data_IF_008900172176
#
_entry.id   IF_008900172176
#
_cell.length_a   1.000
_cell.length_b   1.000
_cell.length_c   1.000
_cell.angle_alpha   90.00
_cell.angle_beta   90.00
_cell.angle_gamma   90.00
#
_symmetry.space_group_name_H-M   'P 1'
#
loop_
_entity.id
_entity.type
_entity.pdbx_description
1 polymer ?
#
# COMPACT_ATOMS: atom_id res chain seq x y z
N UNK A 1 -32.16 9.17 -10.73
CA UNK A 1 -31.69 8.87 -9.28
C UNK A 1 -30.90 7.63 -8.91
N UNK A 2 -29.78 8.12 -8.08
CA UNK A 2 -28.66 7.36 -7.88
C UNK A 2 -29.13 5.92 -7.16
N UNK A 3 -28.59 5.32 -7.62
CA UNK A 3 -29.40 3.49 -7.20
C UNK A 3 -28.45 3.82 -5.47
N UNK A 4 -29.53 3.39 -4.33
CA UNK A 4 -29.86 2.89 -3.39
C UNK A 4 -28.34 2.19 -3.02
N UNK A 5 -28.12 0.90 -4.10
CA UNK A 5 -27.37 -0.48 -3.54
C UNK A 5 -25.86 0.94 -3.98
N UNK A 6 -25.76 1.85 -5.19
CA UNK A 6 -24.18 2.24 -6.10
C UNK A 6 -23.95 2.96 -4.24
N UNK A 7 -24.96 4.09 -3.56
CA UNK A 7 -24.63 5.14 -2.92
C UNK A 7 -23.75 4.02 -1.28
N UNK A 8 -24.25 2.83 -1.15
CA UNK A 8 -23.82 1.93 -0.28
C UNK A 8 -22.26 1.21 -0.47
N UNK A 9 -22.09 1.04 -2.01
CA UNK A 9 -20.78 0.58 -2.25
C UNK A 9 -20.05 1.70 -2.35
N UNK A 10 -20.34 2.90 -2.50
CA UNK A 10 -19.68 4.14 -2.79
C UNK A 10 -18.63 4.36 -0.77
N UNK A 11 -19.86 4.20 -0.07
CA UNK A 11 -19.33 4.86 1.05
C UNK A 11 -18.85 3.45 1.78
N UNK A 12 -18.96 2.44 1.18
CA UNK A 12 -18.26 0.77 1.66
C UNK A 12 -16.63 1.02 1.44
N UNK A 13 -16.73 1.49 -0.12
CA UNK A 13 -15.39 1.84 -0.32
C UNK A 13 -14.58 3.10 -0.36
N UNK A 14 -15.16 3.99 0.27
CA UNK A 14 -14.61 5.36 0.93
C UNK A 14 -13.93 4.86 2.24
N UNK A 15 -14.58 3.86 3.32
CA UNK A 15 -13.91 3.77 4.19
C UNK A 15 -12.82 2.59 4.13
N UNK A 16 -13.13 1.90 2.97
CA UNK A 16 -11.77 0.84 2.82
C UNK A 16 -10.66 1.76 2.36
N UNK A 17 -10.96 2.80 1.47
CA UNK A 17 -9.88 3.70 1.17
C UNK A 17 -8.76 4.44 2.71
N UNK A 18 -9.81 4.95 3.58
CA UNK A 18 -9.20 5.29 4.74
C UNK A 18 -8.66 4.55 5.03
N UNK A 19 -8.87 3.04 5.34
CA UNK A 19 -7.83 2.17 6.00
C UNK A 19 -6.36 1.80 5.33
N UNK A 20 -6.79 1.96 3.79
CA UNK A 20 -5.05 1.93 3.06
C UNK A 20 -4.71 3.40 3.64
N UNK A 21 -5.25 4.76 4.03
CA UNK A 21 -4.56 5.71 4.26
C UNK A 21 -3.89 5.64 5.84
N UNK A 22 -4.44 4.99 6.47
CA UNK A 22 -3.88 4.47 7.76
C UNK A 22 -2.79 3.77 7.67
N UNK A 23 -2.74 2.43 7.10
CA UNK A 23 -2.15 1.52 6.64
C UNK A 23 -0.81 2.15 6.21
N UNK A 24 -0.71 3.08 5.33
CA UNK A 24 0.09 4.21 4.56
C UNK A 24 0.51 5.08 5.79
N UNK A 25 0.20 5.72 6.76
CA UNK A 25 0.65 6.05 7.53
C UNK A 25 1.67 5.67 8.30
N UNK A 26 1.33 4.81 8.74
CA UNK A 26 1.81 3.33 9.53
C UNK A 26 3.45 3.09 8.80
N UNK A 27 2.98 2.53 7.69
CA UNK A 27 4.40 2.33 6.93
C UNK A 27 5.25 3.41 6.97
N UNK A 28 4.80 4.61 6.87
CA UNK A 28 6.13 5.73 6.94
C UNK A 28 6.39 6.37 7.77
N UNK A 29 5.51 6.15 9.06
CA UNK A 29 6.45 5.74 10.27
C UNK A 29 7.08 5.25 10.54
N UNK A 30 6.64 3.55 10.40
CA UNK A 30 8.04 2.78 10.81
C UNK A 30 9.52 2.45 9.81
N UNK A 31 8.85 3.38 8.48
CA UNK A 31 10.04 3.81 7.77
C UNK A 31 11.24 4.63 8.36
N UNK A 32 10.43 5.75 8.73
CA UNK A 32 11.31 6.99 9.54
C UNK A 32 11.62 6.34 11.04
N UNK A 33 11.21 5.21 11.87
CA UNK A 33 11.28 4.92 13.15
C UNK A 33 12.70 4.08 13.44
N UNK A 34 13.51 3.48 14.24
CA UNK A 34 14.59 2.67 14.39
C UNK A 34 14.69 1.67 13.34
N UNK A 35 13.13 0.66 13.44
CA UNK A 35 12.91 -0.43 12.28
C UNK A 35 13.22 -0.39 11.02
N UNK A 36 13.11 0.73 10.81
CA UNK A 36 13.40 1.18 9.13
C UNK A 36 14.81 1.87 8.89
N UNK A 37 15.95 1.75 9.82
CA UNK A 37 17.21 1.87 9.57
C UNK A 37 17.93 1.26 8.45
N UNK A 38 17.48 -0.32 8.05
CA UNK A 38 18.09 -0.97 7.18
C UNK A 38 17.33 -0.69 5.86
N UNK A 39 16.14 -0.10 5.73
CA UNK A 39 15.06 0.56 4.74
C UNK A 39 15.67 1.50 4.28
N UNK A 40 16.09 2.50 5.19
CA UNK A 40 16.52 3.96 4.48
C UNK A 40 18.05 4.24 3.88
N UNK A 41 18.75 2.92 5.04
CA UNK A 41 20.21 2.15 4.07
C UNK A 41 20.32 2.03 2.61
N UNK A 42 19.35 1.17 2.32
CA UNK A 42 19.11 0.70 0.95
C UNK A 42 18.69 1.56 -0.06
N UNK A 43 17.27 2.48 0.36
CA UNK A 43 16.91 3.35 -0.39
C UNK A 43 18.05 4.64 -0.66
N UNK A 44 18.99 4.95 0.44
CA UNK A 44 19.89 6.07 0.19
C UNK A 44 21.06 5.48 -1.45
N UNK A 45 21.57 3.77 -0.79
CA UNK A 45 22.11 3.58 -2.01
C UNK A 45 21.66 3.22 -3.51
N UNK A 46 20.40 2.87 -3.57
CA UNK A 46 19.20 3.27 -4.83
C UNK A 46 19.55 4.98 -5.15
N UNK A 47 19.83 5.82 -4.56
CA UNK A 47 20.06 7.36 -5.04
C UNK A 47 18.30 7.70 -4.38
N UNK A 48 17.52 7.28 -3.65
CA UNK A 48 16.04 8.03 -3.04
C UNK A 48 16.61 8.61 -2.18
N UNK A 49 16.74 10.18 -2.26
CA UNK A 49 16.30 11.15 -1.16
C UNK A 49 15.06 11.00 -0.18
N UNK A 50 15.26 11.76 0.12
CA UNK A 50 14.16 11.96 1.96
C UNK A 50 12.85 12.58 1.11
N UNK A 51 12.92 13.48 0.02
CA UNK A 51 11.91 14.35 -0.55
C UNK A 51 11.53 13.33 -1.76
N UNK A 52 12.12 12.48 -2.57
CA UNK A 52 11.72 11.23 -3.20
C UNK A 52 10.66 10.40 -2.39
N UNK A 53 11.20 9.97 -1.60
CA UNK A 53 10.82 8.90 -0.36
C UNK A 53 9.38 9.42 0.07
N UNK A 54 9.39 10.63 0.32
CA UNK A 54 8.08 11.05 1.12
C UNK A 54 7.13 11.73 0.24
N UNK A 55 7.76 12.15 -1.10
CA UNK A 55 6.92 12.62 -2.12
C UNK A 55 6.25 11.63 -2.86
N UNK A 56 7.01 10.10 -3.04
CA UNK A 56 6.18 8.68 -3.25
C UNK A 56 5.37 8.27 -2.02
N UNK A 57 4.82 8.37 -1.20
CA UNK A 57 4.99 7.92 0.14
C UNK A 57 5.68 6.83 0.37
N UNK A 58 6.71 5.95 0.52
CA UNK A 58 7.47 5.32 0.75
C UNK A 58 7.30 4.82 2.14
N UNK A 59 7.27 3.20 2.64
CA UNK A 59 7.47 3.35 4.06
C UNK A 59 8.40 1.51 4.27
N UNK A 60 7.93 1.52 4.94
CA UNK A 60 8.84 -0.04 6.14
C UNK A 60 7.35 -0.74 6.59
N UNK A 61 7.31 -1.91 6.55
CA UNK A 61 6.29 -3.39 6.62
C UNK A 61 7.54 -3.86 7.58
N UNK A 62 7.47 -3.64 9.04
CA UNK A 62 8.53 -4.45 9.95
C UNK A 62 8.57 -5.69 9.71
N UNK A 63 9.35 -6.71 10.39
CA UNK A 63 9.06 -8.09 10.33
C UNK A 63 8.68 -8.83 11.39
N UNK A 64 7.22 -7.99 11.14
CA UNK A 64 5.89 -8.51 12.54
C UNK A 64 5.09 -9.35 11.36
N UNK A 65 4.53 -10.52 12.36
CA UNK A 65 2.91 -11.08 11.49
C UNK A 65 1.87 -10.23 12.01
N UNK A 66 1.86 -9.19 12.77
CA UNK A 66 0.71 -8.66 13.75
C UNK A 66 0.87 -7.12 13.56
N UNK A 67 1.94 -6.21 13.50
CA UNK A 67 2.15 -5.18 13.94
C UNK A 67 1.49 -3.93 13.05
N UNK A 68 1.05 -4.27 11.58
CA UNK A 68 -0.20 -3.34 10.99
C UNK A 68 -2.21 -3.94 11.66
N UNK A 69 -1.90 -4.96 11.55
CA UNK A 69 -3.24 -5.57 11.91
C UNK A 69 -3.54 -5.63 13.34
N UNK A 70 -2.49 -5.22 14.43
CA UNK A 70 -2.73 -4.72 15.85
C UNK A 70 -2.75 -2.96 15.56
N UNK A 71 -2.04 -2.41 14.91
CA UNK A 71 -2.34 -0.80 14.80
C UNK A 71 -3.23 -0.13 14.29
N UNK A 72 -3.80 -1.00 13.56
CA UNK A 72 -5.18 -1.00 12.73
C UNK A 72 -6.24 -1.34 13.96
N UNK A 73 -6.62 -2.32 14.12
CA UNK A 73 -7.37 -2.70 15.56
C UNK A 73 -7.48 -1.83 16.53
N UNK A 74 -5.95 -1.26 17.05
CA UNK A 74 -6.09 -0.23 17.96
C UNK A 74 -6.61 1.04 17.87
N UNK A 75 -7.21 1.37 16.35
CA UNK A 75 -7.21 2.59 15.76
C UNK A 75 -9.14 1.98 15.57
N UNK A 76 -9.74 1.17 16.14
CA UNK A 76 -10.81 0.59 16.21
C UNK A 76 -11.51 0.32 14.35
N UNK A 77 -10.20 0.03 13.70
CA UNK A 77 -10.67 -0.49 12.45
C UNK A 77 -11.32 -2.40 12.30
N UNK A 78 -12.59 -2.10 11.70
CA UNK A 78 -13.46 -3.97 11.83
C UNK A 78 -12.04 -4.42 11.11
N UNK A 79 -12.40 -5.94 11.88
CA UNK A 79 -10.71 -6.90 10.77
C UNK A 79 -11.25 -7.21 9.54
N UNK A 80 -12.54 -7.13 9.31
CA UNK A 80 -13.52 -7.34 7.77
C UNK A 80 -12.96 -6.25 6.63
N UNK A 81 -12.80 -5.35 7.26
CA UNK A 81 -11.95 -3.84 6.46
C UNK A 81 -10.41 -4.41 6.24
N UNK A 82 -10.12 -4.40 7.10
CA UNK A 82 -8.27 -4.76 6.93
C UNK A 82 -8.58 -5.89 5.80
N UNK A 83 -9.49 -7.16 5.76
CA UNK A 83 -9.64 -8.31 5.70
C UNK A 83 -9.47 -7.46 3.92
N UNK A 84 -10.51 -7.11 3.61
CA UNK A 84 -11.30 -6.32 1.97
C UNK A 84 -10.46 -5.85 1.28
N UNK A 85 -9.25 -4.88 2.74
CA UNK A 85 -8.52 -4.33 2.09
C UNK A 85 -6.76 -5.52 1.50
N UNK A 86 -7.07 -6.44 1.58
CA UNK A 86 -5.96 -7.47 1.12
C UNK A 86 -4.55 -6.95 2.24
N UNK A 87 -4.99 -6.47 3.22
CA UNK A 87 -3.54 -6.14 4.30
C UNK A 87 -2.98 -7.16 4.86
N UNK A 88 -4.18 -8.39 5.29
CA UNK A 88 -3.57 -9.80 5.85
C UNK A 88 -3.95 -10.84 5.32
N UNK A 89 -3.35 -11.65 5.45
CA UNK A 89 -3.71 -12.95 4.71
C UNK A 89 -4.27 -13.82 5.97
N UNK A 90 -5.74 -14.35 5.48
CA UNK A 90 -6.76 -15.44 6.48
C UNK A 90 -7.51 -16.30 5.59
N UNK A 91 -8.01 -17.06 5.61
CA UNK A 91 -9.07 -18.05 5.24
C UNK A 91 -9.65 -19.39 6.53
N UNK A 92 -10.14 -20.10 6.25
CA UNK A 92 -10.64 -21.40 6.85
C UNK A 92 -9.85 -21.93 7.28
N UNK A 93 -8.44 -22.23 6.62
CA UNK A 93 -6.95 -23.12 6.83
C UNK A 93 -6.25 -21.86 7.67
N UNK A 94 -6.53 -20.99 7.80
CA UNK A 94 -5.66 -19.84 8.56
C UNK A 94 -6.23 -19.42 9.82
N UNK A 95 -6.16 -20.08 11.12
CA UNK A 95 -6.47 -20.10 12.43
C UNK A 95 -6.19 -18.40 12.77
N UNK A 96 -4.87 -17.58 12.87
CA UNK A 96 -4.86 -16.10 13.11
C UNK A 96 -4.38 -16.04 12.04
N UNK A 97 -5.29 -14.72 11.64
CA UNK A 97 -4.37 -14.25 10.26
C UNK A 97 -3.50 -13.15 9.89
N UNK A 98 -2.50 -12.90 9.54
CA UNK A 98 -1.70 -12.31 9.48
C UNK A 98 -1.04 -10.80 8.84
N UNK A 99 -0.13 -10.08 8.79
CA UNK A 99 -0.36 -9.13 7.98
C UNK A 99 0.25 -9.88 6.78
N UNK A 100 0.43 -9.38 5.50
CA UNK A 100 0.52 -9.90 4.18
C UNK A 100 1.51 -9.70 4.00
N UNK A 101 2.22 -7.81 4.08
CA UNK A 101 4.14 -7.58 3.77
C UNK A 101 4.48 -7.57 5.12
N UNK A 102 5.85 -8.24 4.98
CA UNK A 102 6.82 -8.33 6.22
C UNK A 102 8.01 -7.99 5.69
N UNK A 103 9.10 -7.55 6.62
CA UNK A 103 10.87 -7.13 6.24
C UNK A 103 10.61 -6.73 4.54
N UNK A 104 9.52 -5.22 4.45
CA UNK A 104 10.00 -4.67 2.60
C UNK A 104 9.73 -3.12 2.85
N UNK A 105 10.54 -2.68 1.93
CA UNK A 105 10.09 -1.49 1.42
C UNK A 105 9.11 -1.46 0.89
N UNK A 106 7.92 -0.46 1.02
CA UNK A 106 6.47 -0.46 0.88
C UNK A 106 6.06 0.70 -0.19
N UNK A 107 5.46 0.62 -1.63
CA UNK A 107 5.41 1.42 -2.40
C UNK A 107 3.96 1.24 -2.57
N UNK A 108 3.20 2.66 -1.86
CA UNK A 108 1.48 2.90 -1.99
C UNK A 108 1.36 3.00 -3.60
N UNK A 109 0.29 2.00 -4.12
CA UNK A 109 -0.16 2.35 -5.54
C UNK A 109 -1.60 3.14 -5.30
N UNK A 110 -1.89 4.54 -5.81
CA UNK A 110 -2.65 5.49 -5.72
C UNK A 110 -3.94 4.61 -6.92
N UNK A 111 -4.71 4.99 -6.74
CA UNK A 111 -5.79 5.27 -8.09
C UNK A 111 -5.96 6.45 -8.67
N UNK A 112 -6.60 6.55 -9.93
CA UNK A 112 -6.23 7.63 -10.85
C UNK A 112 -6.80 8.68 -9.95
N UNK A 113 -7.29 8.97 -9.06
CA UNK A 113 -7.79 9.96 -7.96
C UNK A 113 -6.74 10.58 -7.61
N UNK A 114 -6.14 9.91 -6.95
CA UNK A 114 -4.69 9.82 -5.74
C UNK A 114 -4.66 8.63 -4.77
N UNK A 115 -6.06 7.95 -4.32
CA UNK A 115 -6.28 7.71 -3.03
C UNK A 115 -5.51 6.19 -3.43
N UNK A 116 -5.08 5.44 -1.76
CA UNK A 116 -3.85 4.64 -1.97
C UNK A 116 -5.09 3.45 -1.96
N UNK A 117 -4.69 2.44 -2.58
CA UNK A 117 -6.08 1.43 -2.66
C UNK A 117 -4.97 -0.06 -3.07
N UNK A 118 -3.69 0.04 -2.85
CA UNK A 118 -2.57 -0.92 -2.93
C UNK A 118 -1.47 -0.94 -2.05
N UNK A 119 -0.44 -1.74 -1.86
CA UNK A 119 0.97 -1.67 -2.38
C UNK A 119 1.92 -2.84 -3.23
N UNK A 120 3.06 -2.37 -3.19
CA UNK A 120 3.82 -3.45 -3.61
C UNK A 120 5.07 -3.27 -2.41
N UNK A 121 5.33 -3.89 -2.45
CA UNK A 121 6.37 -4.76 -1.44
C UNK A 121 7.76 -4.77 -2.41
N UNK A 122 8.87 -4.74 -1.51
CA UNK A 122 10.42 -4.82 -2.11
C UNK A 122 10.75 -5.32 -1.37
N UNK A 123 11.12 -6.81 -0.80
CA UNK A 123 12.16 -7.27 0.01
C UNK A 123 13.40 -7.06 -0.01
N UNK A 124 13.97 -6.70 1.61
CA UNK A 124 15.28 -6.38 2.47
C UNK A 124 16.70 -7.70 1.83
N UNK A 125 15.98 -8.78 2.53
CA UNK A 125 16.51 -9.85 2.30
C UNK A 125 16.79 -10.50 0.84
N UNK A 126 18.39 -11.03 0.46
CA UNK A 126 18.48 -10.98 -0.75
C UNK A 126 17.65 -12.76 -0.64
N UNK A 127 17.71 -13.37 0.23
CA UNK A 127 16.97 -14.85 0.07
C UNK A 127 15.62 -15.12 0.26
N UNK A 128 14.76 -13.91 0.51
CA UNK A 128 13.40 -13.75 0.28
C UNK A 128 12.99 -14.10 -0.97
N UNK A 129 11.47 -15.20 -0.47
CA UNK A 129 11.41 -15.86 -1.31
C UNK A 129 10.60 -15.52 -2.99
N UNK A 130 10.33 -13.84 -2.51
CA UNK A 130 10.18 -13.34 -3.87
C UNK A 130 10.74 -11.46 -3.47
N UNK A 131 11.58 -11.28 -4.47
CA UNK A 131 12.32 -9.87 -4.52
C UNK A 131 11.13 -9.01 -4.35
N UNK A 132 10.25 -8.95 -5.28
CA UNK A 132 8.58 -8.06 -5.07
C UNK A 132 7.22 -9.08 -4.91
N UNK A 133 6.42 -8.19 -4.48
CA UNK A 133 5.28 -8.86 -4.18
C UNK A 133 4.58 -7.61 -3.74
N UNK A 134 3.28 -7.89 -4.53
CA UNK A 134 1.66 -6.71 -4.96
C UNK A 134 0.66 -7.45 -3.81
N UNK A 135 0.02 -6.22 -3.61
CA UNK A 135 -1.28 -6.25 -2.65
C UNK A 135 -2.17 -7.76 -3.54
N UNK A 136 -2.76 -8.79 -2.96
CA UNK A 136 -3.77 -9.46 -3.63
C UNK A 136 -5.14 -8.51 -4.35
N UNK A 137 -5.69 -8.99 -5.93
CA UNK A 137 -7.01 -8.44 -5.94
C UNK A 137 -7.95 -8.08 -4.93
N UNK A 138 -8.43 -7.06 -4.83
CA UNK A 138 -9.48 -6.51 -3.82
C UNK A 138 -10.59 -6.02 -4.56
N UNK A 139 -11.75 -5.46 -3.79
CA UNK A 139 -12.66 -4.05 -4.20
C UNK A 139 -12.17 -3.16 -4.39
N UNK A 140 -10.93 -2.80 -4.23
CA UNK A 140 -10.19 -1.31 -4.41
C UNK A 140 -9.31 -1.63 -5.33
N UNK A 141 -8.28 -2.91 -5.93
CA UNK A 141 -7.82 -3.24 -6.58
C UNK A 141 -7.83 -4.11 -7.50
N UNK A 142 -7.77 -4.00 -8.84
CA UNK A 142 -7.59 -4.85 -9.90
C UNK A 142 -6.22 -4.95 -10.42
N UNK A 143 -5.34 -5.51 -10.84
CA UNK A 143 -3.75 -5.14 -11.19
C UNK A 143 -3.87 -4.78 -12.70
N UNK A 144 -4.70 -5.45 -13.49
CA UNK A 144 -4.84 -5.31 -14.50
C UNK A 144 -5.41 -4.03 -15.45
N UNK A 145 -6.48 -2.90 -14.12
CA UNK A 145 -6.45 -1.90 -14.37
C UNK A 145 -5.30 -0.57 -14.22
N UNK A 146 -4.71 -0.43 -13.27
CA UNK A 146 -3.92 0.12 -12.25
C UNK A 146 -2.66 0.16 -13.71
N UNK A 147 -2.25 1.49 -13.14
CA UNK A 147 -1.13 2.00 -14.02
C UNK A 147 -0.47 2.88 -12.50
N UNK A 148 0.60 2.47 -12.15
CA UNK A 148 1.53 3.41 -10.80
C UNK A 148 1.52 4.40 -11.22
N UNK A 149 1.69 5.35 -10.34
CA UNK A 149 2.04 6.79 -10.82
C UNK A 149 1.20 7.16 -11.83
N UNK A 150 -0.06 6.92 -12.30
CA UNK A 150 -0.88 7.51 -13.32
C UNK A 150 -1.26 8.78 -12.63
N UNK A 151 -1.84 9.04 -11.23
CA UNK A 151 -2.86 10.24 -11.09
C UNK A 151 -1.76 11.59 -10.78
N UNK A 152 -0.16 10.65 -10.99
CA UNK A 152 0.17 12.44 -11.22
C UNK A 152 0.70 12.30 -12.54
N UNK A 153 1.53 11.28 -13.35
CA UNK A 153 1.29 11.37 -14.92
C UNK A 153 0.01 12.43 -15.78
N UNK A 154 -0.91 12.18 -15.27
CA UNK A 154 -2.18 12.76 -15.88
C UNK A 154 -2.29 14.48 -15.52
N UNK A 155 -2.10 14.79 -14.40
CA UNK A 155 -1.67 15.69 -13.92
C UNK A 155 -0.66 16.83 -14.65
N UNK A 156 0.34 16.04 -15.24
CA UNK A 156 1.64 16.77 -16.08
C UNK A 156 1.09 16.64 -17.44
N UNK A 157 0.23 15.59 -18.08
CA UNK A 157 -0.43 15.10 -19.47
C UNK A 157 -1.18 16.43 -19.56
N UNK A 158 -1.96 16.59 -18.68
CA UNK A 158 -3.03 18.12 -18.76
C UNK A 158 -2.65 19.32 -18.74
N UNK A 159 -1.08 19.49 -18.52
CA UNK A 159 -0.21 20.75 -18.78
C UNK A 159 0.29 20.50 -20.02
N UNK A 160 0.36 18.82 -20.93
CA UNK A 160 1.24 19.40 -22.36
C UNK A 160 2.56 18.29 -22.29
N UNK A 161 2.55 17.79 -21.05
CA UNK A 161 2.94 16.78 -20.44
C UNK A 161 3.45 15.50 -21.46
N UNK A 162 4.59 14.80 -21.72
CA UNK A 162 4.07 13.22 -22.10
C UNK A 162 4.73 12.31 -21.13
N UNK A 163 3.55 11.58 -21.46
CA UNK A 163 4.09 10.04 -20.58
C UNK A 163 4.96 8.98 -21.19
N UNK A 164 5.76 8.80 -19.90
CA UNK A 164 6.30 7.40 -20.40
C UNK A 164 6.53 6.43 -19.47
N UNK A 165 5.92 5.44 -20.08
CA UNK A 165 6.19 4.01 -19.74
C UNK A 165 7.06 2.91 -19.53
N UNK A 166 7.50 2.12 -18.01
CA UNK A 166 8.71 1.99 -17.91
C UNK A 166 7.79 0.43 -17.15
N UNK A 167 8.59 -0.99 -17.31
CA UNK A 167 8.57 -1.72 -16.61
C UNK A 167 8.19 -2.35 -15.26
N UNK A 168 9.33 -1.00 -14.22
CA UNK A 168 8.89 -1.20 -13.07
C UNK A 168 9.55 -2.03 -11.98
#
# INVERSE_FOLDING_TARGET
VRDEQEERREKERASLTDVMEMATAFFQERLQGPEGAKARAYLRERGLTSATQQSFRLGYAPDSRNALKEHLAAKGVPKADIEACGLVRHGDDIPVSYDWFRDRIMFPIPDSRGKIIAFGGRALAPDALAKYMNSPDTELFHKGNVLYNFARARKALAKGGTVIAVEG
#
